data_IF_609541661324
#
_entry.id   IF_609541661324
#
_cell.length_a   1.000
_cell.length_b   1.000
_cell.length_c   1.000
_cell.angle_alpha   90.00
_cell.angle_beta   90.00
_cell.angle_gamma   90.00
#
_symmetry.space_group_name_H-M   'P 1'
#
loop_
_entity.id
_entity.type
_entity.pdbx_description
1 polymer ?
#
# COMPACT_ATOMS: atom_id res chain seq x y z
N UNK A 1 -9.83 -11.54 25.27
CA UNK A 1 -9.37 -10.32 24.91
C UNK A 1 -8.35 -10.53 23.45
N UNK A 2 -8.97 -10.82 22.47
CA UNK A 2 -8.27 -10.75 20.60
C UNK A 2 -7.44 -9.16 20.42
N UNK A 3 -6.40 -9.38 21.22
CA UNK A 3 -5.39 -8.70 20.46
C UNK A 3 -4.95 -8.68 19.40
N UNK A 4 -5.75 -7.27 18.98
CA UNK A 4 -5.58 -7.07 17.37
C UNK A 4 -4.20 -6.60 17.59
N UNK A 5 -3.03 -7.79 16.56
CA UNK A 5 -1.53 -7.71 16.20
C UNK A 5 -2.06 -6.87 15.11
N UNK A 6 -2.03 -5.22 14.98
CA UNK A 6 -1.74 -4.98 13.59
C UNK A 6 -0.63 -4.92 13.28
N UNK A 7 -0.36 -5.33 11.84
CA UNK A 7 0.65 -5.80 11.19
C UNK A 7 0.75 -4.66 10.79
N UNK A 8 2.25 -3.86 10.64
CA UNK A 8 2.50 -2.93 9.53
C UNK A 8 3.29 -3.62 8.89
N UNK A 9 4.17 -2.05 7.59
CA UNK A 9 4.30 -2.76 6.28
C UNK A 9 5.30 -3.29 6.61
N UNK A 10 6.20 -2.63 7.72
CA UNK A 10 7.76 -2.64 7.87
C UNK A 10 7.95 -4.10 8.46
N UNK A 11 7.37 -4.87 9.21
CA UNK A 11 7.43 -5.71 10.00
C UNK A 11 6.87 -7.42 8.83
N UNK A 12 5.93 -6.62 7.54
CA UNK A 12 5.63 -7.27 6.71
C UNK A 12 6.55 -7.37 5.35
N UNK A 13 7.46 -6.77 5.45
CA UNK A 13 8.47 -6.39 4.53
C UNK A 13 9.95 -7.11 5.40
N UNK A 14 10.22 -7.13 6.58
CA UNK A 14 11.12 -7.66 6.98
C UNK A 14 10.97 -9.22 7.36
N UNK A 15 9.71 -9.39 7.28
CA UNK A 15 9.30 -10.90 7.23
C UNK A 15 9.34 -11.89 5.84
N UNK A 16 8.81 -10.35 4.98
CA UNK A 16 9.47 -11.40 3.10
C UNK A 16 11.09 -11.21 3.20
N UNK A 17 11.75 -10.74 3.60
CA UNK A 17 13.31 -10.38 3.39
C UNK A 17 14.26 -11.22 4.23
N UNK A 18 13.19 -11.69 5.43
CA UNK A 18 14.28 -12.37 6.52
C UNK A 18 13.55 -13.96 5.95
N UNK A 19 12.28 -14.18 6.09
CA UNK A 19 11.58 -15.84 6.20
C UNK A 19 11.83 -16.58 4.54
N UNK A 20 11.91 -15.58 3.87
CA UNK A 20 11.78 -16.70 2.20
C UNK A 20 13.74 -16.74 1.79
N UNK A 21 13.41 -17.81 1.24
CA UNK A 21 14.48 -18.08 0.74
C UNK A 21 15.64 -17.16 -0.48
N UNK A 22 14.27 -16.91 -1.53
CA UNK A 22 14.79 -15.86 -2.38
C UNK A 22 14.84 -14.23 -2.16
N UNK A 23 15.81 -13.71 -2.40
CA UNK A 23 15.70 -12.28 -2.24
C UNK A 23 14.50 -11.51 -3.05
N UNK A 24 14.05 -11.32 -2.52
CA UNK A 24 12.40 -11.31 -3.33
C UNK A 24 12.77 -9.23 -3.15
N UNK A 25 13.55 -8.82 -2.90
CA UNK A 25 13.91 -7.28 -3.13
C UNK A 25 14.43 -7.33 -4.25
N UNK A 26 15.23 -8.03 -5.05
CA UNK A 26 16.15 -8.37 -5.92
C UNK A 26 15.38 -8.59 -6.61
N UNK A 27 14.18 -9.51 -6.42
CA UNK A 27 13.44 -10.47 -8.13
C UNK A 27 12.18 -9.22 -8.40
N UNK A 28 11.71 -8.41 -7.20
CA UNK A 28 11.36 -7.35 -7.72
C UNK A 28 11.85 -6.10 -8.26
N UNK A 29 13.15 -6.06 -8.49
CA UNK A 29 13.76 -5.16 -9.88
C UNK A 29 13.19 -6.09 -11.21
N UNK A 30 12.82 -7.11 -11.38
CA UNK A 30 12.26 -7.67 -12.84
C UNK A 30 11.11 -7.81 -12.74
N UNK A 31 10.07 -6.98 -12.32
CA UNK A 31 8.79 -6.83 -12.36
C UNK A 31 8.39 -5.15 -12.72
N UNK A 32 8.31 -5.41 -13.78
CA UNK A 32 7.70 -4.15 -14.33
C UNK A 32 5.43 -3.63 -14.04
N UNK A 33 5.66 -2.37 -13.27
CA UNK A 33 4.47 -1.92 -13.44
C UNK A 33 3.52 -1.72 -14.21
N UNK A 34 2.75 -2.02 -14.94
CA UNK A 34 2.40 -1.70 -16.84
C UNK A 34 1.23 -1.02 -16.59
N UNK A 35 0.59 -0.41 -15.64
CA UNK A 35 -0.65 -0.10 -14.98
C UNK A 35 -1.15 0.15 -13.78
N UNK A 36 -1.14 1.19 -13.02
CA UNK A 36 -1.57 1.48 -11.71
C UNK A 36 -2.93 2.63 -12.03
N UNK A 37 -3.75 2.08 -10.69
CA UNK A 37 -5.12 2.62 -10.57
C UNK A 37 -5.26 2.75 -8.79
N UNK A 38 -5.81 4.22 -9.09
CA UNK A 38 -6.16 4.43 -7.76
C UNK A 38 -7.46 4.64 -7.33
N UNK A 39 -7.87 4.22 -6.06
CA UNK A 39 -9.34 4.50 -5.92
C UNK A 39 -9.68 4.34 -4.28
N UNK A 40 -9.43 5.77 -4.03
CA UNK A 40 -10.00 6.31 -2.52
C UNK A 40 -11.25 6.08 -2.14
N UNK A 41 -11.16 6.06 -0.61
CA UNK A 41 -13.00 5.83 -0.16
C UNK A 41 -12.50 6.24 0.96
N UNK A 42 -13.09 7.96 0.98
CA UNK A 42 -13.34 9.29 1.78
C UNK A 42 -13.84 8.23 3.29
N UNK A 43 -15.02 7.44 2.98
CA UNK A 43 -15.81 7.37 4.47
C UNK A 43 -14.80 6.35 5.55
N UNK A 44 -14.03 5.32 4.65
CA UNK A 44 -13.21 4.03 5.24
C UNK A 44 -11.60 4.58 5.51
N UNK A 45 -11.38 5.94 5.20
CA UNK A 45 -10.12 6.61 5.16
C UNK A 45 -9.65 5.59 4.58
N UNK A 46 -9.54 5.24 3.02
CA UNK A 46 -8.28 4.26 2.27
C UNK A 46 -8.44 4.69 0.94
N UNK A 47 -6.88 3.89 0.40
CA UNK A 47 -6.67 4.15 -0.86
C UNK A 47 -6.55 2.99 -0.87
N UNK A 48 -7.20 2.19 -2.45
CA UNK A 48 -6.90 0.63 -3.03
C UNK A 48 -5.95 1.12 -4.24
N UNK A 49 -4.75 0.16 -3.84
CA UNK A 49 -3.91 1.12 -5.57
C UNK A 49 -4.13 -0.21 -6.05
N UNK A 50 -4.51 -0.21 -7.14
CA UNK A 50 -4.67 -1.96 -7.95
C UNK A 50 -3.54 -1.28 -9.33
N UNK A 51 -2.72 -2.37 -9.49
CA UNK A 51 -1.73 -2.80 -10.18
C UNK A 51 -2.05 -3.80 -11.03
N UNK A 52 -1.24 -3.65 -12.79
CA UNK A 52 -0.42 -4.63 -13.21
C UNK A 52 0.23 -4.59 -13.27
N UNK A 53 1.10 -5.86 -13.10
CA UNK A 53 2.71 -6.29 -12.70
C UNK A 53 3.08 -7.55 -14.54
N UNK A 54 3.94 -7.52 -14.03
CA UNK A 54 4.42 -8.09 -15.43
C UNK A 54 6.11 -8.76 -14.94
N UNK A 55 6.14 -9.65 -14.56
CA UNK A 55 7.79 -9.92 -14.77
C UNK A 55 9.09 -10.09 -15.65
N UNK A 56 9.77 -9.52 -15.55
CA UNK A 56 11.00 -9.63 -16.93
C UNK A 56 10.74 -11.28 -17.45
N UNK A 57 10.89 -11.71 -18.99
CA UNK A 57 10.90 -12.21 -19.69
C UNK A 57 9.65 -13.22 -19.39
N UNK A 58 8.57 -13.06 -18.49
CA UNK A 58 7.45 -13.40 -18.30
C UNK A 58 6.30 -13.06 -19.12
N UNK A 59 5.57 -13.88 -20.16
CA UNK A 59 4.53 -13.55 -20.89
C UNK A 59 2.88 -13.00 -19.95
N UNK A 60 3.29 -13.57 -18.73
CA UNK A 60 1.76 -13.35 -18.03
C UNK A 60 2.10 -11.87 -17.38
N UNK A 61 0.31 -11.39 -17.20
CA UNK A 61 0.39 -10.38 -16.17
C UNK A 61 -0.14 -10.74 -14.88
N UNK A 62 0.11 -10.21 -13.81
CA UNK A 62 -0.87 -10.27 -12.68
C UNK A 62 -1.47 -8.80 -12.13
N UNK A 63 -2.50 -9.28 -11.29
CA UNK A 63 -3.13 -8.25 -10.47
C UNK A 63 -2.73 -8.27 -9.07
N UNK A 64 -2.18 -7.21 -8.94
CA UNK A 64 -1.58 -6.55 -7.41
C UNK A 64 -2.13 -5.55 -6.94
N UNK A 65 -2.56 -5.63 -5.39
CA UNK A 65 -3.75 -4.60 -5.03
C UNK A 65 -2.73 -4.61 -3.54
N UNK A 66 -2.22 -3.27 -3.34
CA UNK A 66 -2.38 -2.98 -2.10
C UNK A 66 -3.34 -1.59 -1.62
N UNK A 67 -4.03 -1.64 -0.44
CA UNK A 67 -4.73 -1.30 0.32
C UNK A 67 -4.30 -0.55 0.93
N UNK A 68 -4.12 0.91 1.25
CA UNK A 68 -3.31 1.89 2.36
C UNK A 68 -4.74 2.44 3.42
N UNK A 69 -4.91 1.85 4.21
CA UNK A 69 -5.85 2.71 5.52
C UNK A 69 -5.06 3.72 6.31
N UNK A 70 -6.41 4.22 6.96
CA UNK A 70 -5.88 5.69 7.57
C UNK A 70 -5.42 6.39 6.81
N UNK A 71 -5.70 6.71 5.75
CA UNK A 71 -5.56 8.41 4.51
C UNK A 71 -5.49 9.00 4.81
N UNK A 72 -5.23 10.28 5.02
CA UNK A 72 -5.39 11.52 5.01
C UNK A 72 -5.97 12.18 4.10
N UNK A 73 -7.08 12.33 3.40
CA UNK A 73 -7.68 12.67 1.89
C UNK A 73 -7.35 14.79 2.59
N UNK A 74 -7.10 15.77 1.95
CA UNK A 74 -7.63 16.67 1.79
C UNK A 74 -8.17 17.11 0.58
N UNK A 75 -9.23 18.38 1.46
CA UNK A 75 -10.57 18.08 0.65
C UNK A 75 -10.24 19.40 0.25
N UNK A 76 -10.34 19.71 -1.36
CA UNK A 76 -10.13 20.90 -1.72
C UNK A 76 -11.65 21.77 -1.90
N UNK A 77 -11.65 22.60 -1.01
CA UNK A 77 -13.31 23.22 -0.22
C UNK A 77 -13.26 24.47 -2.09
N UNK A 78 -12.55 24.11 -3.19
CA UNK A 78 -13.36 24.45 -4.36
C UNK A 78 -14.60 23.82 -4.58
N UNK A 79 -16.02 24.19 -3.80
CA UNK A 79 -16.90 24.23 -4.72
C UNK A 79 -18.23 24.29 -4.21
N UNK A 80 -18.52 25.59 -3.10
CA UNK A 80 -19.75 26.22 -2.73
C UNK A 80 -19.86 27.27 -2.23
N UNK A 81 -20.29 28.59 -2.64
CA UNK A 81 -21.22 29.07 -2.92
C UNK A 81 -20.62 30.34 -1.18
N UNK A 82 -20.60 31.49 -1.26
CA UNK A 82 -21.53 33.03 -2.48
C UNK A 82 -20.88 34.13 -1.90
N UNK A 83 -21.11 34.91 -2.48
CA UNK A 83 -21.26 36.18 -2.55
C UNK A 83 -20.99 37.52 -1.54
N UNK A 84 -19.96 38.76 -2.25
CA UNK A 84 -20.41 40.09 -2.07
C UNK A 84 -20.67 40.83 -0.79
N UNK A 85 -19.70 41.46 -0.38
CA UNK A 85 -19.92 42.77 -0.01
C UNK A 85 -20.11 42.60 1.92
N UNK A 86 -19.10 43.04 2.49
CA UNK A 86 -18.92 44.10 3.23
C UNK A 86 -17.40 44.89 3.06
N UNK A 87 -17.03 45.96 3.59
CA UNK A 87 -16.07 46.46 3.53
C UNK A 87 -16.32 47.78 4.74
N UNK A 88 -14.67 47.70 5.29
CA UNK A 88 -14.37 48.41 5.79
C UNK A 88 -13.91 48.29 7.85
N UNK A 89 -12.45 48.81 7.52
CA UNK A 89 -11.90 49.12 8.75
C UNK A 89 -11.30 48.69 10.04
N UNK A 90 -10.22 48.46 10.30
CA UNK A 90 -9.11 48.48 11.38
C UNK A 90 -9.10 47.98 12.88
N UNK A 91 -8.20 48.15 13.50
CA UNK A 91 -7.01 48.17 13.51
C UNK A 91 -5.92 47.22 14.12
N UNK A 92 -5.07 46.40 14.27
CA UNK A 92 -3.81 46.39 15.25
C UNK A 92 -4.15 45.11 15.91
N UNK A 93 -3.67 44.08 16.30
CA UNK A 93 -2.14 43.93 17.32
C UNK A 93 -1.55 42.51 16.61
N UNK A 94 0.09 43.32 16.97
CA UNK A 94 1.12 42.00 16.86
C UNK A 94 1.06 41.34 17.67
N UNK A 95 1.34 39.79 17.75
CA UNK A 95 1.99 39.11 18.33
C UNK A 95 2.74 38.10 17.27
N UNK A 96 4.09 38.02 17.41
CA UNK A 96 5.11 37.11 16.48
C UNK A 96 5.24 36.13 17.57
N UNK A 97 4.66 34.94 17.04
CA UNK A 97 4.86 33.02 16.66
C UNK A 97 5.44 33.17 15.77
N UNK A 98 7.05 33.01 15.60
CA UNK A 98 7.45 32.20 15.37
C UNK A 98 7.58 30.65 15.05
N UNK A 99 6.28 30.24 14.89
CA UNK A 99 6.33 28.77 14.70
C UNK A 99 6.77 28.67 13.17
N UNK A 100 8.00 27.69 12.84
CA UNK A 100 8.12 26.89 11.86
C UNK A 100 6.90 26.43 11.07
N UNK A 101 6.65 26.51 9.97
CA UNK A 101 5.55 26.86 9.56
C UNK A 101 6.25 25.19 8.16
N UNK A 102 6.14 24.47 9.19
CA UNK A 102 6.16 22.51 8.83
C UNK A 102 5.34 22.73 7.22
N UNK A 103 6.01 22.88 5.93
CA UNK A 103 5.54 23.04 4.80
C UNK A 103 4.68 21.63 4.54
N UNK A 104 3.57 21.52 5.15
CA UNK A 104 2.60 20.07 4.95
C UNK A 104 3.25 20.00 3.59
N UNK A 105 3.57 18.68 3.01
CA UNK A 105 4.11 18.02 2.10
C UNK A 105 2.82 16.89 1.46
N UNK A 106 2.38 17.34 0.29
CA UNK A 106 1.20 16.95 -0.51
C UNK A 106 1.28 15.87 -1.64
N UNK A 107 0.81 15.11 -1.90
CA UNK A 107 1.15 14.23 -3.04
C UNK A 107 -0.03 14.09 -3.69
N UNK A 108 -0.03 14.43 -4.90
CA UNK A 108 -1.26 14.97 -5.60
C UNK A 108 -1.14 13.31 -6.73
N UNK A 109 -1.98 12.62 -6.69
CA UNK A 109 -2.21 11.28 -7.61
C UNK A 109 -4.06 11.55 -8.53
N UNK A 110 -4.15 10.75 -9.76
CA UNK A 110 -4.95 10.66 -10.25
C UNK A 110 -5.43 9.66 -10.11
N UNK A 111 -6.57 9.56 -10.06
CA UNK A 111 -7.88 8.28 -9.66
C UNK A 111 -8.16 7.74 -10.74
N UNK A 112 -8.79 6.58 -10.81
CA UNK A 112 -9.19 5.66 -11.43
C UNK A 112 -10.57 6.65 -12.38
N UNK A 113 -10.86 7.27 -11.89
CA UNK A 113 -11.99 8.30 -12.49
C UNK A 113 -11.81 9.75 -13.14
N UNK A 114 -10.29 9.93 -13.24
CA UNK A 114 -9.56 11.13 -13.78
C UNK A 114 -9.68 11.62 -12.73
N UNK A 115 -10.21 11.81 -11.58
CA UNK A 115 -9.89 12.75 -10.65
C UNK A 115 -9.12 13.08 -10.10
N UNK A 116 -8.35 14.30 -9.68
CA UNK A 116 -7.11 14.58 -8.67
C UNK A 116 -7.26 14.38 -7.71
N UNK A 117 -6.58 14.21 -6.59
CA UNK A 117 -6.41 14.36 -4.89
C UNK A 117 -5.68 14.51 -4.82
N UNK A 118 -5.21 15.27 -3.63
CA UNK A 118 -3.99 15.11 -2.70
C UNK A 118 -4.20 14.55 -1.29
N UNK A 119 -3.16 13.76 -1.33
CA UNK A 119 -2.89 12.88 -0.14
C UNK A 119 -1.29 13.19 1.18
N UNK A 120 -1.66 13.01 1.92
CA UNK A 120 -0.56 13.10 3.29
C UNK A 120 0.25 11.74 3.16
N UNK A 121 1.49 12.35 2.45
CA UNK A 121 1.98 10.71 2.39
C UNK A 121 2.38 10.42 3.69
N UNK A 122 2.01 8.35 2.97
CA UNK A 122 1.91 7.72 4.79
C UNK A 122 2.90 7.17 4.92
N UNK A 123 3.40 7.34 6.48
CA UNK A 123 4.40 7.02 7.24
C UNK A 123 4.74 5.24 7.23
N UNK A 124 5.83 4.75 6.79
CA UNK A 124 6.07 3.35 6.53
C UNK A 124 5.42 2.57 8.18
N UNK A 125 5.99 3.38 9.24
CA UNK A 125 6.25 2.60 10.54
C UNK A 125 4.95 2.57 11.30
N UNK A 126 3.82 3.47 10.29
CA UNK A 126 1.94 3.49 11.03
C UNK A 126 1.41 2.97 10.23
N UNK A 127 1.64 2.43 8.55
CA UNK A 127 0.88 2.56 7.76
C UNK A 127 -0.18 0.98 8.14
N UNK A 128 -1.10 1.02 8.59
CA UNK A 128 -1.68 -0.66 8.28
C UNK A 128 -2.55 -1.00 6.72
N UNK A 129 -1.34 -1.90 6.28
CA UNK A 129 -1.72 -1.87 4.82
C UNK A 129 -2.35 -3.52 4.94
N UNK A 130 -3.26 -3.81 3.70
CA UNK A 130 -3.94 -4.86 3.21
C UNK A 130 -3.32 -5.09 2.25
N UNK A 131 -3.51 -6.53 1.66
CA UNK A 131 -2.71 -6.49 0.24
C UNK A 131 -3.51 -7.77 -0.46
N UNK A 132 -2.95 -8.01 -1.55
CA UNK A 132 -3.56 -9.64 -2.69
C UNK A 132 -2.76 -9.54 -3.75
N UNK A 133 -2.38 -10.47 -4.55
CA UNK A 133 -1.90 -10.35 -5.51
C UNK A 133 -2.51 -12.17 -6.39
N UNK A 134 -2.69 -11.97 -7.73
CA UNK A 134 -3.80 -13.61 -8.31
C UNK A 134 -1.99 -14.40 -8.23
N UNK A 135 -0.89 -14.05 -8.25
CA UNK A 135 0.26 -14.54 -8.69
C UNK A 135 0.52 -15.85 -8.08
N UNK A 136 0.76 -17.30 -8.50
CA UNK A 136 0.78 -18.56 -7.88
C UNK A 136 1.72 -18.68 -7.14
N UNK A 137 2.79 -17.67 -6.07
CA UNK A 137 3.69 -17.81 -5.29
C UNK A 137 2.96 -17.51 -4.21
N UNK A 138 2.14 -15.99 -4.15
CA UNK A 138 1.38 -15.49 -3.48
C UNK A 138 0.28 -16.10 -2.51
N UNK A 139 -0.56 -17.08 -3.74
CA UNK A 139 -1.75 -17.64 -3.54
C UNK A 139 -1.09 -19.22 -3.01
N UNK A 140 -0.30 -19.34 -3.21
CA UNK A 140 0.41 -20.77 -2.48
C UNK A 140 1.22 -20.58 -1.10
N UNK A 141 1.58 -19.65 -1.20
CA UNK A 141 2.73 -19.09 -0.04
C UNK A 141 2.95 -18.40 1.29
N UNK A 142 1.49 -16.99 0.71
CA UNK A 142 1.33 -16.32 1.71
C UNK A 142 -0.02 -15.72 1.86
N UNK A 143 -1.27 -16.57 1.11
CA UNK A 143 -2.27 -15.83 1.10
C UNK A 143 -3.14 -16.19 2.60
N UNK A 144 -3.08 -17.83 2.90
CA UNK A 144 -3.18 -17.87 4.23
C UNK A 144 -3.02 -17.59 5.03
N UNK A 145 -1.56 -17.07 4.87
CA UNK A 145 -1.04 -16.46 6.61
C UNK A 145 -1.13 -14.64 6.66
N UNK A 146 -1.32 -14.26 4.98
CA UNK A 146 -1.88 -12.82 5.45
C UNK A 146 -3.20 -12.89 5.61
N UNK A 147 -3.95 -14.12 5.60
CA UNK A 147 -5.51 -14.11 6.14
C UNK A 147 -5.79 -14.35 7.46
N UNK A 148 -4.69 -14.92 7.87
CA UNK A 148 -4.86 -15.61 9.60
C UNK A 148 -4.19 -13.74 10.12
N UNK A 149 -2.95 -13.13 9.72
CA UNK A 149 -2.71 -11.83 10.07
C UNK A 149 -3.59 -10.71 9.69
N UNK A 150 -4.74 -11.19 9.30
CA UNK A 150 -5.74 -9.88 8.63
C UNK A 150 -5.57 -9.33 7.88
N UNK A 151 -4.30 -8.88 6.82
CA UNK A 151 -3.83 -8.04 6.06
C UNK A 151 -4.28 -8.56 4.57
N UNK A 152 -5.13 -9.75 4.41
CA UNK A 152 -5.40 -10.21 3.06
C UNK A 152 -6.80 -9.29 2.38
N UNK A 153 -6.65 -8.73 1.68
CA UNK A 153 -7.97 -7.95 0.46
C UNK A 153 -9.03 -9.12 -0.17
N UNK A 154 -9.93 -9.24 0.54
CA UNK A 154 -11.00 -10.16 -0.24
C UNK A 154 -11.25 -11.60 0.42
N UNK A 155 -11.80 -12.53 0.07
CA UNK A 155 -12.16 -13.73 0.83
C UNK A 155 -10.87 -14.89 0.79
N UNK A 156 -10.51 -15.92 1.46
CA UNK A 156 -10.14 -16.63 1.75
C UNK A 156 -10.44 -17.63 0.20
N UNK A 157 -8.79 -18.37 -0.67
CA UNK A 157 -9.53 -19.10 -1.51
C UNK A 157 -8.56 -19.95 -0.93
N UNK A 158 -9.09 -21.32 -1.47
CA UNK A 158 -8.85 -22.63 -0.41
C UNK A 158 -7.83 -23.10 -0.34
N UNK A 159 -7.11 -23.51 0.33
CA UNK A 159 -5.67 -24.54 0.95
C UNK A 159 -4.76 -24.31 0.26
N UNK A 160 -3.59 -24.35 1.56
CA UNK A 160 -2.13 -24.94 1.05
C UNK A 160 -1.82 -25.95 0.48
N UNK A 161 -1.82 -25.31 -1.42
CA UNK A 161 -1.02 -25.97 -2.41
C UNK A 161 0.14 -26.05 -2.57
N UNK A 162 0.18 -27.27 -1.45
CA UNK A 162 1.76 -27.78 -1.55
C UNK A 162 1.55 -28.48 -3.30
N UNK A 163 2.10 -28.30 -4.13
CA UNK A 163 2.34 -29.14 -5.22
C UNK A 163 2.30 -30.79 -5.06
N UNK A 164 1.53 -31.36 -5.77
CA UNK A 164 1.98 -32.71 -5.60
C UNK A 164 2.88 -33.50 -5.93
N UNK A 165 3.98 -33.16 -6.62
CA UNK A 165 5.02 -32.85 -7.28
C UNK A 165 6.18 -32.75 -6.58
N UNK A 166 6.00 -32.14 -5.29
CA UNK A 166 7.11 -31.12 -4.22
C UNK A 166 7.79 -32.51 -3.74
N UNK A 167 8.81 -32.66 -4.15
CA UNK A 167 9.93 -33.99 -3.15
C UNK A 167 9.91 -33.39 -1.92
N UNK A 168 9.62 -34.82 -1.28
CA UNK A 168 9.29 -34.48 0.28
C UNK A 168 10.80 -33.38 0.90
N UNK A 169 11.68 -34.07 0.22
CA UNK A 169 13.05 -33.20 0.51
C UNK A 169 13.31 -32.18 0.01
N UNK A 170 11.83 -31.12 -0.74
CA UNK A 170 12.16 -29.96 -1.26
C UNK A 170 11.59 -28.80 -0.47
N UNK A 171 12.39 -28.42 0.71
CA UNK A 171 12.37 -27.40 1.56
C UNK A 171 11.23 -26.42 1.16
N UNK A 172 10.22 -26.14 2.31
CA UNK A 172 8.95 -25.39 2.20
C UNK A 172 9.37 -24.20 1.82
N UNK A 173 8.59 -23.22 0.43
CA UNK A 173 8.89 -22.45 0.04
C UNK A 173 8.48 -21.06 0.83
N UNK A 174 7.71 -21.19 1.86
CA UNK A 174 7.54 -20.25 3.33
C UNK A 174 8.28 -21.31 4.45
N UNK A 175 9.08 -21.58 4.94
CA UNK A 175 9.64 -22.11 6.32
C UNK A 175 8.92 -21.93 7.00
N UNK A 176 8.72 -20.71 7.46
CA UNK A 176 8.08 -20.13 9.14
C UNK A 176 6.75 -19.74 8.43
N UNK A 177 6.07 -20.19 7.87
CA UNK A 177 4.74 -19.88 7.74
C UNK A 177 3.68 -18.58 8.22
N UNK A 178 5.03 -17.84 7.34
CA UNK A 178 4.33 -16.04 7.66
C UNK A 178 3.64 -15.73 7.25
N UNK A 179 3.10 -14.44 7.43
CA UNK A 179 2.88 -13.58 5.95
C UNK A 179 3.99 -13.13 5.41
N UNK A 180 3.48 -12.41 4.35
CA UNK A 180 4.47 -11.68 3.54
C UNK A 180 4.06 -11.06 2.38
N UNK A 181 4.67 -10.58 1.50
CA UNK A 181 4.98 -9.84 0.05
C UNK A 181 5.32 -10.83 -0.77
N UNK A 182 4.38 -11.17 -2.25
CA UNK A 182 5.26 -11.77 -3.58
C UNK A 182 6.21 -10.30 -3.79
N UNK A 183 6.96 -11.03 -4.91
CA UNK A 183 7.41 -10.02 -5.88
C UNK A 183 7.00 -9.22 -6.39
N UNK A 184 5.56 -9.06 -6.61
CA UNK A 184 4.90 -8.55 -7.87
C UNK A 184 4.71 -7.28 -6.73
N UNK A 185 4.55 -7.46 -5.28
CA UNK A 185 3.54 -7.05 -4.18
C UNK A 185 4.80 -5.71 -3.60
N UNK A 186 6.08 -6.33 -3.66
CA UNK A 186 7.35 -5.63 -3.29
C UNK A 186 7.69 -4.81 -4.17
N UNK A 187 7.25 -5.23 -5.74
CA UNK A 187 7.64 -3.91 -6.56
C UNK A 187 6.81 -3.16 -6.77
N UNK A 188 5.02 -3.28 -6.37
CA UNK A 188 4.08 -2.61 -6.45
C UNK A 188 4.81 -1.34 -5.29
N UNK A 189 4.90 -1.92 -4.18
CA UNK A 189 5.31 -1.07 -3.10
C UNK A 189 6.47 0.15 -3.08
N UNK A 190 7.68 -0.70 -3.44
CA UNK A 190 8.34 0.53 -4.01
C UNK A 190 7.96 1.56 -4.84
N UNK A 191 7.27 0.68 -6.23
CA UNK A 191 6.72 2.05 -6.85
C UNK A 191 5.83 3.32 -6.38
N UNK A 192 5.24 2.35 -5.41
CA UNK A 192 4.54 3.81 -4.42
C UNK A 192 5.58 5.08 -3.42
N UNK A 193 6.73 3.96 -2.65
CA UNK A 193 7.38 4.88 -2.32
C UNK A 193 8.16 5.84 -3.21
N UNK A 194 8.12 5.65 -4.82
CA UNK A 194 8.96 5.91 -5.43
C UNK A 194 7.84 7.60 -5.54
N UNK A 195 6.77 7.30 -5.90
CA UNK A 195 5.50 8.39 -5.97
C UNK A 195 5.63 8.89 -4.61
N UNK A 196 6.35 9.22 -3.66
CA UNK A 196 5.92 9.73 -3.04
C UNK A 196 4.68 9.77 -1.87
N UNK A 197 3.76 8.58 -2.05
CA UNK A 197 2.89 7.92 -1.34
C UNK A 197 3.13 7.38 -0.05
N UNK A 198 4.11 5.95 0.05
CA UNK A 198 4.97 5.86 1.12
C UNK A 198 6.28 6.81 1.33
N UNK A 199 6.23 6.67 2.72
CA UNK A 199 7.78 7.26 3.00
C UNK A 199 8.18 7.03 4.23
N UNK A 200 9.16 6.18 3.54
CA UNK A 200 10.37 6.00 4.44
C UNK A 200 11.18 6.79 5.85
N UNK A 201 11.05 6.72 6.99
CA UNK A 201 11.26 7.21 8.26
C UNK A 201 12.92 7.72 8.13
#
# INVERSE_FOLDING_TARGET
MDVLFEIFVTDLLHATNTQFKSNREEASDDVNVVSLRFTPSYNRKTLLCVARTKSAGGSNTYITKIELQNVEFVEDNTTQEKNENDVIDNEQQVANDNKEKDQEIYVEITCSDNRKIKIKPQLNIKCNIRLNCNCLDYFQRMASYNKTAKVLIGRKVPTHYQSPTTPSNKLKGNPNNSPGMCKHLVALYYRLMEMGIITEF
#
